data_IF_863097159015
#
_entry.id   IF_863097159015
#
_cell.length_a   1.000
_cell.length_b   1.000
_cell.length_c   1.000
_cell.angle_alpha   90.00
_cell.angle_beta   90.00
_cell.angle_gamma   90.00
#
_symmetry.space_group_name_H-M   'P 1'
#
loop_
_entity.id
_entity.type
_entity.pdbx_description
1 polymer ?
#
# COMPACT_ATOMS: atom_id res chain seq x y z
N UNK A 1 21.69 -2.23 29.12
CA UNK A 1 22.27 -3.39 28.30
C UNK A 1 21.04 -3.82 28.31
N UNK A 2 20.65 -4.70 28.92
CA UNK A 2 18.93 -5.67 27.91
C UNK A 2 18.33 -4.92 27.33
N UNK A 3 17.91 -3.65 28.04
CA UNK A 3 17.16 -3.07 26.81
C UNK A 3 17.78 -2.47 25.41
N UNK A 4 18.89 -2.34 25.41
CA UNK A 4 19.66 -1.74 24.14
C UNK A 4 19.82 -2.99 23.18
N UNK A 5 20.53 -3.94 23.89
CA UNK A 5 20.07 -5.73 22.74
C UNK A 5 18.73 -6.09 22.55
N UNK A 6 17.32 -5.39 23.44
CA UNK A 6 16.26 -6.13 22.67
C UNK A 6 16.34 -4.71 21.60
N UNK A 7 16.10 -3.79 21.41
CA UNK A 7 15.99 -2.74 20.53
C UNK A 7 16.48 -2.84 19.50
N UNK A 8 18.11 -3.65 19.67
CA UNK A 8 18.83 -3.92 18.29
C UNK A 8 18.71 -5.09 17.97
N UNK A 9 17.95 -6.24 18.79
CA UNK A 9 17.03 -7.37 17.97
C UNK A 9 16.11 -7.18 17.19
N UNK A 10 15.56 -6.31 17.71
CA UNK A 10 14.11 -5.28 17.18
C UNK A 10 14.14 -5.23 15.28
N UNK A 11 15.37 -4.02 15.44
CA UNK A 11 15.75 -3.36 14.09
C UNK A 11 16.40 -4.35 13.38
N UNK A 12 16.74 -5.81 14.07
CA UNK A 12 17.87 -6.43 12.68
C UNK A 12 16.56 -7.46 12.40
N UNK A 13 15.65 -8.18 13.20
CA UNK A 13 14.38 -8.35 12.83
C UNK A 13 13.29 -7.38 11.88
N UNK A 14 13.23 -6.62 12.31
CA UNK A 14 12.97 -5.73 10.93
C UNK A 14 13.26 -5.19 10.04
N UNK A 15 14.80 -5.44 10.02
CA UNK A 15 14.95 -5.07 8.51
C UNK A 15 14.83 -6.63 7.40
N UNK A 16 14.85 -7.62 8.24
CA UNK A 16 14.72 -9.06 7.32
C UNK A 16 12.90 -8.89 7.14
N UNK A 17 12.03 -7.93 7.34
CA UNK A 17 10.75 -8.17 6.94
C UNK A 17 10.11 -7.07 6.07
N UNK A 18 11.54 -6.49 5.45
CA UNK A 18 10.90 -5.16 4.41
C UNK A 18 11.19 -6.03 2.52
N UNK A 19 11.08 -7.34 2.73
CA UNK A 19 11.33 -7.63 1.37
C UNK A 19 9.20 -7.76 1.08
N UNK A 20 9.24 -6.91 0.09
CA UNK A 20 7.87 -7.21 -0.63
C UNK A 20 6.67 -6.29 0.07
N UNK A 21 6.71 -5.24 1.05
CA UNK A 21 5.45 -4.16 1.26
C UNK A 21 5.05 -3.38 0.60
N UNK A 22 5.36 -2.89 -0.22
CA UNK A 22 5.55 -1.60 -0.96
C UNK A 22 3.58 -2.18 -1.99
N UNK A 23 2.91 -2.85 -1.63
CA UNK A 23 2.35 -3.68 -2.54
C UNK A 23 1.17 -4.50 -1.87
N UNK A 24 0.92 -4.35 -0.90
CA UNK A 24 -0.02 -5.23 -0.30
C UNK A 24 -1.65 -4.91 -1.16
N UNK A 25 -2.38 -6.05 -1.46
CA UNK A 25 -3.32 -5.69 -2.48
C UNK A 25 -4.38 -6.33 -1.40
N UNK A 26 -5.86 -6.82 -1.99
CA UNK A 26 -6.91 -7.28 -0.94
C UNK A 26 -6.53 -9.11 -0.87
N UNK A 27 -5.52 -9.34 -1.45
CA UNK A 27 -5.21 -10.94 -1.19
C UNK A 27 -4.59 -11.10 0.05
N UNK A 28 -3.24 -10.16 0.43
CA UNK A 28 -2.84 -9.71 1.44
C UNK A 28 -3.71 -9.37 2.23
N UNK A 29 -4.75 -8.69 2.43
CA UNK A 29 -5.36 -8.14 3.42
C UNK A 29 -6.52 -9.22 3.62
N UNK A 30 -6.95 -10.07 3.10
CA UNK A 30 -8.02 -11.13 3.34
C UNK A 30 -6.97 -12.82 4.00
N UNK A 31 -6.08 -12.51 3.87
CA UNK A 31 -5.00 -13.45 4.44
C UNK A 31 -4.67 -13.41 5.36
N UNK A 32 -4.75 -11.93 6.24
CA UNK A 32 -4.82 -11.72 7.93
C UNK A 32 -5.28 -12.49 8.65
N UNK A 33 -6.34 -12.46 8.31
CA UNK A 33 -7.22 -13.52 9.39
C UNK A 33 -6.35 -14.84 9.63
N UNK A 34 -6.27 -15.70 8.71
CA UNK A 34 -5.40 -16.76 8.56
C UNK A 34 -3.89 -16.51 9.30
N UNK A 35 -3.47 -15.54 8.78
CA UNK A 35 -2.05 -15.22 9.26
C UNK A 35 -1.98 -14.64 11.09
N UNK A 36 -3.08 -14.48 11.36
CA UNK A 36 -3.51 -13.86 12.93
C UNK A 36 -3.78 -15.06 13.75
N UNK A 37 -3.84 -16.27 13.32
CA UNK A 37 -5.03 -17.48 13.84
C UNK A 37 -5.76 -17.12 14.22
N UNK A 38 -6.73 -16.30 13.71
CA UNK A 38 -8.05 -15.70 13.38
C UNK A 38 -8.53 -15.13 14.32
N UNK A 39 -7.31 -14.48 15.36
CA UNK A 39 -7.50 -13.11 16.40
C UNK A 39 -8.23 -12.10 16.04
N UNK A 40 -9.30 -11.41 16.74
CA UNK A 40 -9.70 -10.24 15.84
C UNK A 40 -9.05 -9.13 16.18
N UNK A 41 -8.57 -9.17 17.86
CA UNK A 41 -7.51 -8.24 18.36
C UNK A 41 -6.32 -8.60 17.41
N UNK A 42 -5.79 -8.87 17.00
CA UNK A 42 -4.22 -9.32 16.39
C UNK A 42 -4.39 -8.95 15.14
N UNK A 43 -5.52 -8.97 14.02
CA UNK A 43 -5.72 -8.59 12.81
C UNK A 43 -6.50 -7.12 13.03
N UNK A 44 -7.23 -6.42 13.88
CA UNK A 44 -6.99 -5.27 13.68
C UNK A 44 -5.68 -4.35 13.97
N UNK A 45 -4.78 -4.87 15.04
CA UNK A 45 -3.92 -4.38 15.76
C UNK A 45 -2.46 -4.20 14.18
N UNK A 46 -2.47 -5.25 13.27
CA UNK A 46 -1.56 -5.81 12.27
C UNK A 46 -2.46 -4.48 11.61
N UNK A 47 -3.61 -4.68 10.52
CA UNK A 47 -4.28 -3.60 10.00
C UNK A 47 -4.20 -2.21 10.03
N UNK A 48 -4.46 -1.79 11.25
CA UNK A 48 -4.52 -0.23 11.63
C UNK A 48 -2.76 -0.13 11.84
N UNK A 49 -1.76 -0.58 12.26
CA UNK A 49 -0.77 -0.85 11.96
C UNK A 49 -0.18 -0.19 10.55
N UNK A 50 -0.49 -0.70 10.12
CA UNK A 50 0.14 -0.58 8.03
C UNK A 50 -0.79 0.34 7.77
N UNK A 51 -1.94 0.67 7.95
CA UNK A 51 -2.79 1.91 7.33
C UNK A 51 -2.36 3.05 7.90
N UNK A 52 -2.05 3.20 9.43
CA UNK A 52 -1.32 4.49 10.60
C UNK A 52 -0.28 4.99 9.25
N UNK A 53 0.76 3.48 8.90
CA UNK A 53 1.81 3.82 8.69
C UNK A 53 1.91 4.43 6.81
N UNK A 54 0.83 3.75 6.13
CA UNK A 54 0.37 4.45 5.29
C UNK A 54 0.41 5.83 5.51
N UNK A 55 -0.66 6.58 6.28
CA UNK A 55 -0.81 7.61 6.29
C UNK A 55 0.16 8.79 6.74
N UNK A 56 0.94 8.15 7.67
CA UNK A 56 2.37 9.07 8.15
C UNK A 56 2.98 9.04 7.68
N UNK A 57 3.06 8.31 6.28
CA UNK A 57 3.86 8.34 5.06
C UNK A 57 3.62 9.47 4.12
N UNK A 58 2.00 9.34 3.96
CA UNK A 58 1.23 10.38 3.13
C UNK A 58 1.69 11.73 3.87
N UNK A 59 1.51 12.30 4.63
CA UNK A 59 1.86 13.49 5.76
C UNK A 59 3.16 13.61 5.83
N UNK A 60 4.36 12.64 6.14
CA UNK A 60 5.81 13.02 5.82
C UNK A 60 6.02 13.55 4.42
N UNK A 61 5.28 12.89 3.66
CA UNK A 61 5.25 13.34 2.07
C UNK A 61 4.89 15.38 1.67
N UNK A 62 4.03 15.18 2.20
CA UNK A 62 2.73 16.34 2.36
C UNK A 62 4.27 17.39 2.98
N UNK A 63 4.94 17.28 4.10
CA UNK A 63 5.85 18.25 4.88
C UNK A 63 6.83 18.51 3.68
N UNK A 64 7.24 17.57 3.31
CA UNK A 64 8.14 17.44 2.48
C UNK A 64 8.35 18.14 1.40
N UNK A 65 7.29 18.21 0.56
CA UNK A 65 6.74 18.78 -0.61
C UNK A 65 6.62 19.96 -0.51
N UNK A 66 6.35 20.55 1.34
CA UNK A 66 5.70 21.78 1.44
C UNK A 66 6.67 22.84 1.68
N UNK A 67 8.17 22.27 2.14
CA UNK A 67 9.23 22.84 2.30
C UNK A 67 9.80 23.45 0.54
N UNK A 68 9.12 22.70 -0.06
CA UNK A 68 9.26 23.41 -1.52
C UNK A 68 8.65 24.49 -2.67
N UNK A 69 7.51 24.31 -1.91
CA UNK A 69 6.44 24.92 -2.59
C UNK A 69 4.99 24.83 -1.61
N UNK A 70 4.74 25.94 -0.53
CA UNK A 70 3.51 25.22 0.42
C UNK A 70 2.34 26.02 -0.50
N UNK A 71 2.38 27.01 -1.41
CA UNK A 71 1.05 27.27 -1.97
C UNK A 71 0.91 26.36 -2.68
N UNK A 72 1.58 25.50 -3.89
CA UNK A 72 0.85 24.71 -4.77
C UNK A 72 0.55 23.47 -3.90
N UNK A 73 1.25 22.66 -2.67
CA UNK A 73 1.16 21.84 -1.96
C UNK A 73 -0.31 22.02 -1.16
N UNK A 74 -0.54 22.89 -0.24
CA UNK A 74 -1.50 23.43 0.42
C UNK A 74 -3.26 23.39 -0.33
N UNK A 75 -2.75 24.24 -1.98
CA UNK A 75 -3.68 24.10 -2.85
C UNK A 75 -4.38 22.70 -3.34
N UNK A 76 -3.40 21.99 -3.57
CA UNK A 76 -3.46 20.57 -4.49
C UNK A 76 -3.37 19.07 -3.50
N UNK A 77 -2.71 19.25 -2.23
CA UNK A 77 -2.54 18.10 -2.01
C UNK A 77 -3.07 17.81 -0.17
N UNK A 78 -3.52 18.77 0.31
CA UNK A 78 -4.40 19.31 1.73
C UNK A 78 -5.26 18.48 1.56
N UNK A 79 -6.63 18.91 0.56
CA UNK A 79 -7.58 18.03 0.54
C UNK A 79 -7.50 16.31 0.72
N UNK A 80 -6.67 16.24 -0.17
CA UNK A 80 -6.23 14.52 0.01
C UNK A 80 -6.03 14.53 1.63
N UNK A 81 -5.51 15.03 2.68
CA UNK A 81 -5.21 14.91 3.69
C UNK A 81 -6.28 14.53 4.90
N UNK A 82 -7.86 15.22 4.33
CA UNK A 82 -8.90 15.03 5.08
C UNK A 82 -9.40 13.97 5.16
N UNK A 83 -8.83 13.03 5.97
CA UNK A 83 -9.64 11.69 6.34
C UNK A 83 -10.95 11.87 6.38
N UNK A 84 -11.77 11.32 6.01
CA UNK A 84 -13.24 10.98 6.39
C UNK A 84 -13.69 9.63 7.01
N UNK A 85 -12.17 8.69 7.58
CA UNK A 85 -13.27 8.02 7.91
C UNK A 85 -11.60 7.57 9.20
N UNK A 86 -12.38 7.15 10.20
CA UNK A 86 -11.77 6.48 11.26
C UNK A 86 -10.80 5.53 10.80
N UNK A 87 -9.73 5.21 11.66
CA UNK A 87 -8.80 3.85 11.12
C UNK A 87 -9.86 2.86 11.18
N UNK A 88 -10.85 2.38 12.28
CA UNK A 88 -11.47 1.42 12.54
C UNK A 88 -12.67 1.36 10.94
N UNK A 89 -13.16 2.57 10.62
CA UNK A 89 -14.44 2.70 9.70
C UNK A 89 -13.59 2.74 8.05
N UNK A 90 -12.13 2.87 8.08
CA UNK A 90 -11.56 3.00 7.20
C UNK A 90 -11.24 0.77 6.69
N UNK A 91 -10.89 0.29 8.29
CA UNK A 91 -10.31 -1.32 8.11
C UNK A 91 -11.74 -1.52 7.42
N UNK A 92 -13.08 -1.18 8.24
CA UNK A 92 -14.14 -1.98 7.83
C UNK A 92 -14.76 -1.46 6.37
N UNK A 93 -14.44 -0.50 6.05
CA UNK A 93 -14.45 -0.39 4.64
C UNK A 93 -13.73 -0.89 3.64
N UNK A 94 -12.35 -1.25 3.71
CA UNK A 94 -11.59 -1.86 2.97
C UNK A 94 -11.64 -3.34 2.76
N UNK A 95 -12.24 -3.61 4.31
CA UNK A 95 -12.47 -5.24 3.92
C UNK A 95 -13.56 -5.82 2.93
N UNK A 96 -15.00 -4.29 3.19
CA UNK A 96 -16.20 -4.35 2.34
C UNK A 96 -15.77 -4.36 1.06
N UNK A 97 -14.65 -3.61 0.65
CA UNK A 97 -14.02 -3.05 -0.64
C UNK A 97 -13.64 -4.80 -1.21
N UNK A 98 -13.18 -5.14 -0.38
CA UNK A 98 -12.26 -6.64 -1.36
C UNK A 98 -13.27 -8.10 -1.03
N UNK A 99 -14.34 -7.64 -0.37
CA UNK A 99 -14.92 -8.94 -0.98
C UNK A 99 -15.15 -9.23 -2.26
N UNK A 100 -15.12 -7.90 -3.42
CA UNK A 100 -15.84 -8.34 -4.69
C UNK A 100 -13.90 -9.21 -5.04
N UNK A 101 -14.14 -10.17 -5.69
CA UNK A 101 -12.92 -11.02 -6.39
C UNK A 101 -11.98 -9.93 -7.26
N UNK A 102 -13.46 -9.12 -8.04
CA UNK A 102 -12.32 -8.28 -9.13
C UNK A 102 -11.95 -6.89 -8.82
N UNK A 103 -11.55 -7.18 -7.20
CA UNK A 103 -10.87 -5.74 -6.28
C UNK A 103 -9.51 -6.06 -5.95
N UNK A 104 -9.58 -7.38 -5.69
CA UNK A 104 -8.89 -7.97 -4.85
C UNK A 104 -7.15 -7.87 -4.90
N UNK A 105 -6.52 -7.27 -6.90
CA UNK A 105 -5.79 -6.90 -6.58
C UNK A 105 -5.23 -5.48 -6.41
N UNK A 106 -6.28 -4.90 -6.64
CA UNK A 106 -6.19 -3.56 -6.51
C UNK A 106 -5.27 -3.13 -5.30
N UNK A 107 -4.24 -2.65 -5.18
CA UNK A 107 -3.15 -2.46 -4.10
C UNK A 107 -4.12 -1.41 -3.08
N UNK A 108 -3.67 -1.82 -1.76
CA UNK A 108 -4.36 -0.67 -0.66
C UNK A 108 -4.45 1.07 -0.64
N UNK A 109 -3.45 1.41 -1.23
CA UNK A 109 -3.06 2.49 -1.27
C UNK A 109 -3.90 3.35 -1.79
N UNK A 110 -4.32 2.55 -2.94
CA UNK A 110 -5.39 2.88 -4.00
C UNK A 110 -6.88 2.85 -3.23
N UNK A 111 -7.15 2.01 -2.90
CA UNK A 111 -8.38 1.36 -2.04
C UNK A 111 -8.84 2.23 -1.13
N UNK A 112 -7.42 2.89 0.12
CA UNK A 112 -7.99 3.65 0.80
C UNK A 112 -8.41 5.18 0.40
N UNK A 113 -8.06 5.77 -1.04
CA UNK A 113 -8.11 6.70 -1.68
C UNK A 113 -9.61 6.17 -2.34
N UNK A 114 -10.54 5.47 -3.02
CA UNK A 114 -11.43 4.87 -3.37
C UNK A 114 -12.67 5.12 -2.19
N UNK A 115 -12.55 4.26 -0.98
CA UNK A 115 -13.25 4.04 0.18
C UNK A 115 -13.48 5.44 0.73
N UNK A 116 -12.71 6.45 0.97
CA UNK A 116 -12.59 7.74 1.17
C UNK A 116 -13.95 8.24 -0.16
N UNK A 117 -13.40 8.40 -1.21
CA UNK A 117 -14.32 8.77 -2.24
C UNK A 117 -15.36 8.30 -2.00
N UNK A 118 -15.87 6.92 -1.84
CA UNK A 118 -17.37 6.83 -1.26
C UNK A 118 -17.82 7.79 -0.29
N UNK A 119 -17.08 7.62 0.61
CA UNK A 119 -17.41 8.35 2.31
C UNK A 119 -17.62 9.72 2.17
N UNK A 120 -17.04 10.26 1.13
CA UNK A 120 -17.51 11.65 0.95
C UNK A 120 -18.70 11.63 -0.30
N UNK A 121 -19.16 10.98 -0.43
CA UNK A 121 -20.25 11.30 -1.33
C UNK A 121 -19.70 11.03 -2.71
N UNK A 122 -18.86 11.16 -3.15
CA UNK A 122 -18.32 10.52 -4.63
C UNK A 122 -19.42 10.35 -5.36
N UNK A 123 -19.79 11.20 -6.64
CA UNK A 123 -20.76 10.53 -8.11
C UNK A 123 -20.34 9.04 -8.23
N UNK A 124 -20.73 8.12 -8.46
CA UNK A 124 -20.29 6.92 -8.79
C UNK A 124 -19.25 6.36 -9.99
N UNK A 125 -19.67 7.54 -10.81
CA UNK A 125 -19.08 7.59 -11.96
C UNK A 125 -17.71 7.84 -12.12
N UNK A 126 -17.59 8.63 -10.88
CA UNK A 126 -16.07 9.04 -10.82
C UNK A 126 -15.46 7.78 -10.02
N UNK A 127 -15.87 7.16 -9.05
CA UNK A 127 -15.35 6.69 -8.22
C UNK A 127 -15.27 5.25 -8.67
N UNK A 128 -16.14 4.78 -9.94
CA UNK A 128 -15.70 3.16 -11.13
C UNK A 128 -14.58 3.66 -11.74
N UNK A 129 -14.55 4.89 -12.50
CA UNK A 129 -13.52 5.61 -13.34
C UNK A 129 -12.30 5.66 -12.41
N UNK A 130 -12.42 6.12 -11.03
CA UNK A 130 -11.11 5.38 -10.42
C UNK A 130 -10.74 3.74 -10.07
N UNK A 131 -11.83 3.25 -9.97
CA UNK A 131 -11.23 1.70 -9.58
C UNK A 131 -10.46 1.32 -11.29
N UNK A 132 -11.30 2.02 -12.21
CA UNK A 132 -10.78 1.07 -13.84
C UNK A 132 -9.37 1.52 -13.62
N UNK A 133 -9.03 2.93 -13.47
CA UNK A 133 -7.43 3.61 -13.48
C UNK A 133 -6.79 2.76 -12.29
N UNK A 134 -6.83 2.63 -11.79
CA UNK A 134 -6.25 2.15 -10.42
C UNK A 134 -5.82 0.51 -10.79
N UNK A 135 -6.44 -0.51 -11.88
CA UNK A 135 -6.25 -1.71 -12.41
C UNK A 135 -5.88 -1.11 -13.36
N UNK A 136 -5.86 -0.48 -14.39
CA UNK A 136 -4.98 -0.38 -15.22
C UNK A 136 -3.61 -0.24 -14.89
N UNK A 137 -3.67 0.63 -13.65
CA UNK A 137 -2.09 0.87 -13.54
C UNK A 137 -1.41 0.05 -13.08
N UNK A 138 -2.01 -0.87 -12.01
CA UNK A 138 -1.07 -1.71 -11.12
C UNK A 138 -0.95 -2.76 -12.57
N UNK A 139 -1.89 -3.09 -13.44
CA UNK A 139 -1.75 -4.50 -14.56
C UNK A 139 -0.46 -3.91 -15.22
N UNK A 140 -0.76 -2.56 -15.54
CA UNK A 140 0.81 -1.34 -16.54
C UNK A 140 2.46 -2.02 -15.56
N UNK A 141 1.99 -1.18 -14.36
CA UNK A 141 3.31 -1.69 -13.45
C UNK A 141 3.81 -3.38 -13.41
N UNK A 142 2.61 -4.46 -13.17
CA UNK A 142 3.02 -5.86 -13.44
C UNK A 142 3.49 -6.36 -14.77
N UNK A 143 2.98 -5.89 -15.72
CA UNK A 143 3.32 -6.34 -17.03
C UNK A 143 5.31 -5.39 -17.34
N UNK A 144 5.22 -4.66 -16.75
CA UNK A 144 6.96 -3.67 -16.95
C UNK A 144 7.58 -4.34 -15.94
N UNK A 145 7.32 -4.53 -14.91
CA UNK A 145 7.95 -5.52 -13.85
C UNK A 145 8.45 -6.99 -14.33
N UNK A 146 8.03 -7.41 -15.00
CA UNK A 146 7.89 -8.88 -15.50
C UNK A 146 8.53 -8.97 -16.98
N UNK A 147 8.82 -7.95 -17.80
CA UNK A 147 9.58 -7.45 -18.83
C UNK A 147 11.07 -6.92 -18.55
N UNK A 148 11.15 -6.37 -17.60
CA UNK A 148 12.67 -5.99 -16.82
C UNK A 148 13.49 -7.30 -16.32
N UNK A 149 12.07 -8.15 -15.22
CA UNK A 149 12.84 -9.03 -14.86
C UNK A 149 13.46 -10.69 -16.34
N UNK A 150 12.90 -10.33 -17.04
CA UNK A 150 12.97 -11.10 -18.11
C UNK A 150 14.16 -10.76 -18.91
N UNK A 151 14.30 -9.32 -19.32
CA UNK A 151 15.87 -8.67 -19.87
C UNK A 151 16.72 -8.73 -18.81
N UNK A 152 16.71 -8.74 -17.81
CA UNK A 152 17.72 -8.91 -17.00
C UNK A 152 18.58 -10.77 -16.91
N UNK A 153 17.33 -11.77 -16.71
CA UNK A 153 17.70 -13.13 -17.04
C UNK A 153 18.24 -13.59 -18.64
N UNK A 154 17.74 -12.41 -19.85
CA UNK A 154 18.43 -12.58 -21.03
C UNK A 154 19.15 -12.09 -21.20
N UNK A 155 19.80 -11.20 -19.90
CA UNK A 155 21.47 -10.33 -20.17
C UNK A 155 22.49 -11.06 -19.68
N UNK A 156 22.06 -11.97 -18.29
CA UNK A 156 22.86 -12.60 -17.79
C UNK A 156 22.83 -13.96 -18.13
N UNK A 157 22.16 -14.61 -19.35
CA UNK A 157 22.41 -15.87 -20.21
C UNK A 157 23.85 -15.61 -20.73
N UNK A 158 23.78 -14.38 -21.82
CA UNK A 158 24.39 -13.83 -22.95
C UNK A 158 25.70 -13.68 -22.11
N UNK A 159 25.93 -13.27 -20.86
CA UNK A 159 27.34 -12.64 -20.65
C UNK A 159 27.76 -14.07 -20.01
N UNK A 160 26.88 -15.21 -19.43
CA UNK A 160 27.35 -16.31 -18.79
C UNK A 160 28.06 -16.91 -20.64
N UNK A 161 27.27 -17.00 -21.92
CA UNK A 161 27.97 -17.42 -22.99
C UNK A 161 28.97 -16.82 -23.60
N UNK A 162 29.20 -15.64 -22.69
CA UNK A 162 30.88 -14.91 -23.25
C UNK A 162 31.92 -14.85 -22.38
N UNK A 163 31.68 -15.62 -21.12
CA UNK A 163 32.93 -16.17 -20.12
C UNK A 163 33.15 -17.70 -20.51
N UNK A 164 32.62 -18.71 -21.17
CA UNK A 164 32.46 -20.00 -22.27
C UNK A 164 33.28 -19.67 -23.61
#
# INVERSE_FOLDING_TARGET
>A
MRKLFLASFLLLVGTMAQDQKMFWDGHDWAQLSDRTGSSPRFEYLVKSSYLNGIQDGRLYDYYKLWTLDSVLVTQSLKPELDDYLSTAELIRSLDNFYEEPLKQYIPIASAILIVNMIAQGQPSSIVENYIQKSKDWINRLTIEFQNQDKYLLMRKKIEAKKKN
#
